data_IF_019697983440
#
_entry.id   IF_019697983440
#
_cell.length_a   1.000
_cell.length_b   1.000
_cell.length_c   1.000
_cell.angle_alpha   90.00
_cell.angle_beta   90.00
_cell.angle_gamma   90.00
#
_symmetry.space_group_name_H-M   'P 1'
#
loop_
_entity.id
_entity.type
_entity.pdbx_description
1 polymer ?
#
# COMPACT_ATOMS: atom_id res chain seq x y z
N UNK A 1 -5.78 11.97 13.87
CA UNK A 1 -6.44 13.50 12.82
C UNK A 1 -7.53 13.43 12.01
N UNK A 2 -7.79 14.50 11.65
CA UNK A 2 -9.44 14.44 11.01
C UNK A 2 -8.89 15.79 10.18
N UNK A 3 -9.67 16.05 8.67
CA UNK A 3 -9.87 16.99 8.52
C UNK A 3 -11.60 18.07 7.95
N UNK A 4 -11.37 18.89 8.39
CA UNK A 4 -12.76 19.88 8.47
C UNK A 4 -12.67 20.25 6.65
N UNK A 5 -13.15 19.84 5.94
CA UNK A 5 -13.14 20.26 4.36
C UNK A 5 -14.15 20.50 3.70
N UNK A 6 -15.67 20.36 4.44
CA UNK A 6 -16.69 20.70 4.00
C UNK A 6 -17.51 20.93 5.22
N UNK A 7 -18.24 22.22 5.32
CA UNK A 7 -18.87 22.52 6.62
C UNK A 7 -19.67 21.86 7.42
N UNK A 8 -20.25 20.44 6.50
CA UNK A 8 -20.69 19.35 7.32
C UNK A 8 -20.61 18.21 7.37
N UNK A 9 -19.00 18.15 6.70
CA UNK A 9 -18.31 17.21 6.48
C UNK A 9 -16.62 16.84 7.05
N UNK A 10 -16.50 16.00 8.04
CA UNK A 10 -14.96 16.16 7.93
C UNK A 10 -14.72 13.94 8.17
N UNK A 11 -13.11 13.98 8.09
CA UNK A 11 -12.85 13.14 7.79
C UNK A 11 -11.76 12.73 8.92
N UNK A 12 -12.10 11.82 9.95
CA UNK A 12 -10.92 11.45 11.23
C UNK A 12 -10.30 10.44 10.81
N UNK A 13 -9.09 10.00 11.26
CA UNK A 13 -8.51 9.08 10.51
C UNK A 13 -7.49 8.47 11.68
N UNK A 14 -7.88 7.45 12.26
CA UNK A 14 -7.38 6.70 14.00
C UNK A 14 -6.74 5.93 13.40
N UNK A 15 -5.32 5.25 13.53
CA UNK A 15 -4.76 3.55 13.34
C UNK A 15 -4.23 3.76 14.59
N UNK A 16 -3.80 2.65 14.87
CA UNK A 16 -3.81 2.22 16.08
C UNK A 16 -2.38 2.79 16.17
N UNK A 17 -1.46 2.35 15.34
CA UNK A 17 0.01 3.28 15.14
C UNK A 17 0.52 3.92 13.80
N UNK A 18 0.28 5.29 14.69
CA UNK A 18 0.66 6.21 12.95
C UNK A 18 2.58 6.09 13.00
N UNK A 19 2.48 5.84 11.61
CA UNK A 19 3.90 5.38 11.23
C UNK A 19 4.29 5.60 9.78
N UNK A 20 5.24 5.91 9.05
CA UNK A 20 5.73 5.83 7.78
C UNK A 20 5.83 4.75 7.41
N UNK A 21 5.19 3.77 5.91
CA UNK A 21 4.90 2.73 5.78
C UNK A 21 6.56 1.99 5.01
N UNK A 22 7.04 3.50 5.17
CA UNK A 22 8.46 3.35 4.30
C UNK A 22 9.63 2.64 4.96
N UNK A 23 9.00 2.72 7.03
CA UNK A 23 9.59 2.52 7.93
C UNK A 23 8.73 2.14 9.33
N UNK A 24 8.39 0.64 9.79
CA UNK A 24 7.36 0.56 10.27
C UNK A 24 8.06 0.14 11.61
N UNK A 25 7.48 0.40 12.70
CA UNK A 25 8.04 0.46 14.16
C UNK A 25 7.74 -0.97 14.65
N UNK A 26 7.81 -1.85 13.77
CA UNK A 26 7.46 -3.09 14.42
C UNK A 26 8.94 -4.59 13.99
N UNK A 27 8.87 -5.23 14.49
CA UNK A 27 10.23 -6.06 14.50
C UNK A 27 9.69 -6.95 13.66
N UNK A 28 11.06 -7.79 13.03
CA UNK A 28 10.85 -8.38 11.85
C UNK A 28 10.12 -9.80 12.13
N UNK A 29 9.87 -10.09 11.27
CA UNK A 29 8.44 -11.67 11.28
C UNK A 29 7.97 -11.40 12.26
N UNK A 30 7.02 -10.71 12.58
CA UNK A 30 6.32 -10.27 13.49
C UNK A 30 4.39 -10.43 13.21
N UNK A 31 3.92 -10.84 12.07
CA UNK A 31 2.66 -10.90 11.27
C UNK A 31 2.61 -12.16 10.38
N UNK A 32 1.66 -12.58 10.69
CA UNK A 32 1.68 -13.66 9.66
C UNK A 32 0.86 -13.25 8.21
N UNK A 33 -0.31 -12.01 8.76
CA UNK A 33 -0.57 -11.40 7.57
C UNK A 33 -0.48 -10.03 7.31
N UNK A 34 -0.40 -9.16 6.26
CA UNK A 34 0.03 -7.99 5.75
C UNK A 34 -0.83 -7.80 4.86
N UNK A 35 -1.46 -6.87 5.13
CA UNK A 35 -1.85 -6.13 4.26
C UNK A 35 -1.02 -4.71 3.75
N UNK A 36 -0.87 -4.40 2.58
CA UNK A 36 -0.60 -3.72 1.98
C UNK A 36 -1.45 -2.91 1.20
N UNK A 37 -1.57 -1.28 1.12
CA UNK A 37 -2.61 -0.68 0.19
C UNK A 37 -2.21 0.87 0.29
N UNK A 38 -0.79 1.27 -0.26
CA UNK A 38 -0.68 2.52 -0.26
C UNK A 38 -1.19 3.36 -1.00
N UNK A 39 -0.59 4.81 -0.93
CA UNK A 39 -1.28 5.74 -2.04
C UNK A 39 -1.57 5.60 -2.84
N UNK A 40 -2.00 5.70 -4.31
CA UNK A 40 -2.50 4.99 -5.61
C UNK A 40 -2.23 6.02 -6.33
N UNK A 41 -2.51 7.39 -6.29
CA UNK A 41 -2.35 8.56 -6.98
C UNK A 41 -1.08 9.17 -6.48
N UNK A 42 -0.21 10.04 -7.32
CA UNK A 42 1.22 11.03 -7.58
C UNK A 42 0.73 12.03 -7.94
N UNK A 43 -0.36 12.35 -8.46
CA UNK A 43 -0.87 13.51 -8.97
C UNK A 43 -2.50 14.24 -8.57
N UNK A 44 -2.66 14.55 -7.10
CA UNK A 44 -3.66 14.98 -6.76
C UNK A 44 -3.88 16.32 -6.43
N UNK A 45 -4.74 17.16 -6.21
CA UNK A 45 -5.04 18.50 -5.43
C UNK A 45 -4.91 18.25 -4.06
N UNK A 46 -4.44 19.18 -3.41
CA UNK A 46 -4.07 18.56 -1.75
C UNK A 46 -5.92 18.86 -1.42
N UNK A 47 -6.93 19.30 -2.22
CA UNK A 47 -7.94 19.35 -2.24
C UNK A 47 -9.31 18.35 -2.38
N UNK A 48 -8.35 17.70 -3.07
CA UNK A 48 -9.66 16.18 -3.57
C UNK A 48 -10.17 15.43 -2.81
N UNK A 49 -11.11 14.82 -2.59
CA UNK A 49 -11.21 13.75 -1.43
C UNK A 49 -10.47 12.74 -1.66
N UNK A 50 -10.09 12.19 -2.37
CA UNK A 50 -9.34 11.53 -2.25
C UNK A 50 -8.02 11.28 -1.77
N UNK A 51 -7.49 12.24 -2.00
CA UNK A 51 -6.25 12.62 -1.49
C UNK A 51 -6.40 12.87 0.40
N UNK A 52 -7.29 13.54 0.25
CA UNK A 52 -7.53 13.85 1.73
C UNK A 52 -8.00 12.31 2.75
N UNK A 53 -8.42 11.31 1.87
CA UNK A 53 -9.43 10.27 2.47
C UNK A 53 -8.21 8.86 2.39
N UNK A 54 -7.32 8.90 1.50
CA UNK A 54 -6.63 7.94 1.33
C UNK A 54 -4.34 8.21 1.33
N UNK A 55 -4.44 9.80 1.53
CA UNK A 55 -3.23 10.38 0.82
C UNK A 55 -2.68 10.25 -0.56
N UNK A 56 -1.49 10.75 -0.99
CA UNK A 56 -1.28 11.01 -2.17
C UNK A 56 0.45 10.54 -1.94
N UNK A 57 1.30 9.75 -3.14
CA UNK A 57 2.44 9.53 -3.10
C UNK A 57 3.08 10.95 -4.08
N UNK A 58 4.12 11.62 -3.12
CA UNK A 58 4.54 12.66 -3.81
C UNK A 58 6.38 12.46 -4.00
N UNK A 59 6.63 12.96 -4.66
CA UNK A 59 7.97 13.10 -5.09
C UNK A 59 8.70 12.03 -6.05
N UNK A 60 9.30 11.11 -5.25
CA UNK A 60 10.29 9.60 -5.39
C UNK A 60 8.93 8.23 -5.06
N UNK A 61 8.08 8.34 -5.73
CA UNK A 61 7.16 7.11 -5.19
C UNK A 61 7.59 5.56 -5.83
N UNK A 62 8.72 5.37 -6.77
CA UNK A 62 9.19 4.57 -7.22
C UNK A 62 10.16 3.70 -5.64
N UNK A 63 11.14 4.90 -5.38
CA UNK A 63 11.73 4.03 -3.80
C UNK A 63 10.50 4.19 -3.10
N UNK A 64 9.63 4.74 -2.90
CA UNK A 64 8.50 4.79 -1.53
C UNK A 64 7.72 3.60 -1.74
N UNK A 65 7.59 2.99 -2.99
CA UNK A 65 6.53 1.52 -2.63
C UNK A 65 7.71 0.99 -2.59
N UNK A 66 9.39 0.70 -3.04
CA UNK A 66 10.31 -0.15 -3.06
C UNK A 66 10.29 -0.76 -1.67
N UNK A 67 10.41 0.54 -0.80
CA UNK A 67 10.56 0.64 0.57
C UNK A 67 9.47 0.07 1.48
N UNK A 68 8.49 0.32 1.27
CA UNK A 68 6.96 0.11 1.60
C UNK A 68 7.12 -1.67 1.36
N UNK A 69 7.25 -1.88 0.17
CA UNK A 69 6.92 -3.75 -0.09
C UNK A 69 8.64 -4.16 0.61
N UNK A 70 9.39 -3.33 0.77
CA UNK A 70 10.76 -4.20 1.67
C UNK A 70 10.06 -4.15 3.32
N UNK A 71 9.79 -3.26 3.70
CA UNK A 71 9.37 -3.00 5.08
C UNK A 71 7.79 -3.95 5.18
N UNK A 72 7.23 -4.53 4.44
CA UNK A 72 5.80 -5.07 4.47
C UNK A 72 6.34 -6.19 4.68
N UNK A 73 7.43 -7.46 3.59
CA UNK A 73 8.19 -8.60 3.81
C UNK A 73 8.90 -8.43 5.13
N UNK A 74 9.24 -7.66 5.61
CA UNK A 74 10.23 -7.59 6.34
C UNK A 74 9.70 -8.22 7.86
N UNK A 75 8.36 -7.44 8.18
CA UNK A 75 7.48 -7.59 9.14
C UNK A 75 6.99 -8.67 9.05
N UNK A 76 6.42 -9.55 7.99
CA UNK A 76 5.96 -10.97 7.50
C UNK A 76 6.85 -11.64 7.92
N UNK A 77 6.11 -12.30 8.63
CA UNK A 77 6.53 -13.95 8.95
C UNK A 77 6.66 -15.09 7.72
N UNK A 78 8.06 -16.30 7.98
CA UNK A 78 8.07 -16.88 6.76
C UNK A 78 6.94 -18.26 6.76
N UNK A 79 6.60 -17.91 5.18
CA UNK A 79 5.18 -18.51 4.91
C UNK A 79 3.81 -17.65 5.14
N UNK A 80 4.34 -16.52 5.93
CA UNK A 80 3.64 -15.64 5.94
C UNK A 80 2.54 -15.00 4.04
N UNK A 81 1.51 -14.01 4.41
CA UNK A 81 0.70 -13.42 3.33
C UNK A 81 0.71 -12.00 3.33
N UNK A 82 1.13 -11.68 2.28
CA UNK A 82 0.84 -10.45 2.22
C UNK A 82 -0.23 -10.12 1.13
N UNK A 83 -1.21 -9.31 1.64
CA UNK A 83 -2.49 -8.77 0.20
C UNK A 83 -2.21 -7.38 -0.15
N UNK A 84 -1.71 -7.15 -1.51
CA UNK A 84 -1.45 -6.06 -1.65
C UNK A 84 -2.69 -5.32 -2.99
N UNK A 85 -3.20 -4.08 -2.56
CA UNK A 85 -3.80 -4.01 -3.61
C UNK A 85 -3.59 -2.55 -4.10
N UNK A 86 -3.96 -2.02 -5.44
CA UNK A 86 -3.32 -1.38 -6.35
C UNK A 86 -4.13 -0.82 -7.01
N UNK A 87 -4.75 0.43 -7.29
CA UNK A 87 -5.64 0.98 -8.25
C UNK A 87 -4.95 1.57 -9.48
N UNK A 88 -5.19 1.26 -10.85
CA UNK A 88 -4.30 1.83 -11.93
C UNK A 88 -4.41 3.00 -12.44
N UNK A 89 -5.27 3.75 -11.95
CA UNK A 89 -5.99 5.28 -12.16
C UNK A 89 -4.44 6.25 -12.85
N UNK A 90 -3.60 5.91 -12.09
CA UNK A 90 -2.40 6.68 -12.64
C UNK A 90 -0.73 6.35 -12.70
N UNK A 91 -1.03 5.16 -12.27
CA UNK A 91 0.41 3.99 -12.79
C UNK A 91 -0.24 2.99 -12.95
N UNK A 92 0.20 2.06 -13.95
CA UNK A 92 -0.46 0.95 -14.61
C UNK A 92 0.50 0.06 -13.08
N UNK A 93 0.30 -1.27 -13.03
CA UNK A 93 0.57 -2.28 -12.30
C UNK A 93 2.15 -2.57 -12.69
N UNK A 94 2.17 -3.10 -14.30
CA UNK A 94 3.22 -3.44 -14.43
C UNK A 94 4.83 -2.54 -14.07
N UNK A 95 4.65 -1.10 -13.97
CA UNK A 95 5.61 -0.51 -13.01
C UNK A 95 5.92 -0.50 -11.65
N UNK A 96 4.59 -1.05 -11.22
CA UNK A 96 4.55 -1.66 -9.50
C UNK A 96 5.06 -2.95 -9.21
N UNK A 97 4.70 -3.74 -10.09
CA UNK A 97 4.95 -5.37 -9.32
C UNK A 97 6.54 -5.66 -9.74
N UNK A 98 7.97 -4.52 -10.28
CA UNK A 98 9.32 -4.76 -10.44
C UNK A 98 9.68 -4.84 -9.05
N UNK A 99 9.24 -3.23 -8.09
CA UNK A 99 9.22 -3.20 -7.13
C UNK A 99 8.80 -3.49 -5.83
N UNK A 100 8.79 -5.25 -6.48
CA UNK A 100 8.51 -6.23 -4.85
C UNK A 100 9.34 -7.21 -4.95
N UNK A 101 9.93 -7.64 -3.88
CA UNK A 101 10.82 -8.78 -4.03
C UNK A 101 10.70 -10.05 -4.52
N UNK A 102 9.43 -10.50 -4.84
CA UNK A 102 8.98 -11.72 -4.73
C UNK A 102 7.62 -11.32 -5.82
N UNK A 103 7.41 -12.49 -6.90
CA UNK A 103 6.03 -12.41 -7.10
C UNK A 103 4.98 -12.83 -6.54
N UNK A 104 4.09 -12.09 -7.41
CA UNK A 104 2.57 -12.79 -6.51
C UNK A 104 2.57 -14.18 -7.04
N UNK A 105 1.58 -15.19 -5.83
CA UNK A 105 1.10 -16.13 -6.56
C UNK A 105 -0.05 -16.06 -7.39
N UNK A 106 -1.15 -15.20 -7.17
CA UNK A 106 -2.18 -14.77 -7.86
C UNK A 106 -2.53 -13.43 -7.83
N UNK A 107 -3.78 -12.87 -8.39
CA UNK A 107 -4.29 -12.00 -8.06
C UNK A 107 -5.82 -11.91 -9.12
N UNK A 108 -6.92 -10.70 -8.62
CA UNK A 108 -7.94 -10.82 -9.12
C UNK A 108 -7.96 -8.94 -9.41
N UNK A 109 -8.70 -8.86 -10.58
CA UNK A 109 -9.24 -7.30 -10.93
C UNK A 109 -10.32 -6.97 -10.28
N UNK A 110 -10.76 -5.78 -10.15
CA UNK A 110 -12.15 -5.33 -9.10
C UNK A 110 -11.97 -3.94 -9.35
N UNK A 111 -13.84 -3.32 -8.87
CA UNK A 111 -13.80 -1.71 -8.96
C UNK A 111 -14.11 -1.48 -10.15
N UNK A 112 -14.28 -0.11 -10.11
CA UNK A 112 -14.38 0.47 -10.96
C UNK A 112 -13.56 0.70 -12.48
N UNK A 113 -14.28 -0.11 -13.54
CA UNK A 113 -13.25 -0.06 -15.06
C UNK A 113 -12.47 -1.27 -14.95
N UNK A 114 -12.48 -2.11 -13.28
CA UNK A 114 -11.65 -3.10 -13.54
C UNK A 114 -10.33 -2.61 -13.08
N UNK A 115 -9.99 -1.73 -12.54
CA UNK A 115 -8.77 -0.89 -12.56
C UNK A 115 -7.80 -1.38 -11.21
N UNK A 116 -9.13 -1.66 -9.80
CA UNK A 116 -7.99 -2.38 -8.78
C UNK A 116 -7.60 -3.83 -8.98
N UNK A 117 -6.56 -3.53 -8.46
CA UNK A 117 -5.94 -4.86 -8.25
C UNK A 117 -5.59 -5.76 -6.98
N UNK A 118 -6.17 -6.57 -6.98
CA UNK A 118 -6.16 -7.46 -5.33
C UNK A 118 -4.43 -8.69 -5.68
N UNK A 119 -3.59 -8.53 -5.02
CA UNK A 119 -2.40 -9.10 -5.21
C UNK A 119 -2.13 -10.26 -3.90
N UNK A 120 -2.22 -11.31 -3.83
CA UNK A 120 -1.26 -12.36 -3.04
C UNK A 120 -0.61 -12.72 -2.87
N UNK A 121 0.86 -12.52 -2.14
CA UNK A 121 2.00 -12.78 -2.21
C UNK A 121 2.25 -13.60 -0.74
N UNK A 122 3.07 -14.94 -0.97
CA UNK A 122 3.34 -15.57 0.00
C UNK A 122 5.12 -15.47 -0.01
N UNK A 123 5.35 -15.22 1.57
CA UNK A 123 6.81 -15.00 1.69
C UNK A 123 7.62 -16.13 2.03
N UNK A 124 8.50 -16.29 1.00
CA UNK A 124 9.15 -17.61 1.05
C UNK A 124 9.94 -18.04 2.35
N UNK A 125 10.02 -19.26 2.61
CA UNK A 125 10.21 -20.08 3.79
C UNK A 125 11.64 -19.88 4.04
N UNK A 126 12.81 -19.76 3.14
CA UNK A 126 14.20 -19.73 2.89
C UNK A 126 13.96 -18.54 2.17
N UNK A 127 15.14 -17.73 2.37
CA UNK A 127 15.81 -16.94 1.19
C UNK A 127 16.74 -17.28 -0.16
N UNK A 128 17.05 -17.08 -1.32
CA UNK A 128 17.01 -17.61 -2.32
C UNK A 128 18.49 -16.62 -2.83
#
# INVERSE_FOLDING_TARGET
PYHEYYPHRYIEISPDTVCDFTELPFPDESYKLVVFDPPHLTNAGDTSWTALKYGCLKGDWKTMIQNGFKEAFRVLERDGVLIFKWSEVQIPLREILPLSPYQPLFGHRSGKNMNTHWLCFMKPEKEE
#
